data_IF_642425488367
#
_entry.id   IF_642425488367
#
_cell.length_a   1.000
_cell.length_b   1.000
_cell.length_c   1.000
_cell.angle_alpha   90.00
_cell.angle_beta   90.00
_cell.angle_gamma   90.00
#
_symmetry.space_group_name_H-M   'P 1'
#
loop_
_entity.id
_entity.type
_entity.pdbx_description
1 polymer ?
#
# COMPACT_ATOMS: atom_id res chain seq x y z
N UNK A 1 -28.01 3.20 -6.14
CA UNK A 1 -27.17 4.46 -7.59
C UNK A 1 -25.73 4.35 -6.81
N UNK A 2 -24.97 3.40 -7.75
CA UNK A 2 -23.70 3.44 -7.44
C UNK A 2 -22.95 5.21 -7.36
N UNK A 3 -22.45 5.59 -5.68
CA UNK A 3 -21.80 7.15 -6.20
C UNK A 3 -20.30 6.52 -6.72
N UNK A 4 -19.94 5.54 -6.96
CA UNK A 4 -18.51 5.27 -8.19
C UNK A 4 -18.85 6.81 -9.44
N UNK A 5 -17.55 7.16 -9.03
CA UNK A 5 -17.60 8.35 -10.49
C UNK A 5 -16.19 7.50 -11.41
N UNK A 6 -16.07 7.98 -12.82
CA UNK A 6 -14.92 7.84 -13.27
C UNK A 6 -13.70 9.05 -12.78
N UNK A 7 -12.48 8.09 -13.04
CA UNK A 7 -11.11 9.08 -13.10
C UNK A 7 -11.43 10.43 -14.25
N UNK A 8 -12.28 10.27 -14.56
CA UNK A 8 -12.09 11.67 -16.12
C UNK A 8 -13.46 12.40 -15.09
N UNK A 9 -14.02 11.94 -14.98
CA UNK A 9 -15.38 12.78 -13.89
C UNK A 9 -14.61 13.17 -12.75
N UNK A 10 -13.73 12.70 -11.89
CA UNK A 10 -13.13 13.25 -10.52
C UNK A 10 -12.27 14.38 -11.33
N UNK A 11 -11.27 14.23 -12.03
CA UNK A 11 -10.36 15.24 -12.35
C UNK A 11 -11.19 15.96 -13.26
N UNK A 12 -12.67 16.56 -13.69
CA UNK A 12 -13.07 17.57 -13.97
C UNK A 12 -14.26 18.49 -12.66
N UNK A 13 -14.09 17.64 -11.86
CA UNK A 13 -14.38 18.28 -10.66
C UNK A 13 -13.84 19.56 -10.06
N UNK A 14 -14.10 21.08 -9.91
CA UNK A 14 -13.36 22.37 -9.49
C UNK A 14 -12.53 21.55 -8.52
N UNK A 15 -11.16 22.20 -8.33
CA UNK A 15 -10.21 22.04 -7.13
C UNK A 15 -10.03 20.60 -6.80
N UNK A 16 -9.77 19.59 -7.83
CA UNK A 16 -9.20 18.48 -8.12
C UNK A 16 -7.92 18.59 -9.31
N UNK A 17 -7.44 19.47 -9.50
CA UNK A 17 -6.19 20.20 -10.70
C UNK A 17 -5.21 19.29 -10.11
N UNK A 18 -5.04 19.25 -8.88
CA UNK A 18 -3.29 19.35 -8.07
C UNK A 18 -3.13 17.28 -8.18
N UNK A 19 -4.90 16.65 -8.40
CA UNK A 19 -4.95 15.27 -7.67
C UNK A 19 -4.92 14.40 -8.84
N UNK A 20 -4.59 12.65 -8.52
CA UNK A 20 -4.43 12.10 -9.89
C UNK A 20 -5.15 10.86 -9.19
N UNK A 21 -6.18 10.32 -9.80
CA UNK A 21 -6.86 8.77 -9.40
C UNK A 21 -5.44 7.96 -10.60
N UNK A 22 -5.11 6.96 -9.42
CA UNK A 22 -3.66 5.97 -9.79
C UNK A 22 -3.98 4.80 -9.06
N UNK A 23 -4.07 3.02 -9.67
CA UNK A 23 -4.37 2.21 -9.51
C UNK A 23 -5.35 2.14 -8.03
N UNK A 24 -5.19 2.22 -6.37
CA UNK A 24 -5.66 2.06 -5.39
C UNK A 24 -6.28 3.39 -4.96
N UNK A 25 -6.66 4.81 -5.75
CA UNK A 25 -7.20 5.76 -5.64
C UNK A 25 -7.07 7.25 -5.89
N UNK A 26 -7.43 8.32 -5.72
CA UNK A 26 -7.07 9.62 -5.72
C UNK A 26 -6.22 9.92 -4.97
N UNK A 27 -4.94 10.61 -5.49
CA UNK A 27 -4.07 10.82 -4.60
C UNK A 27 -3.13 12.29 -4.71
N UNK A 28 -2.86 12.65 -4.20
CA UNK A 28 -2.51 14.40 -4.04
C UNK A 28 -1.03 14.48 -2.73
N UNK A 29 0.56 15.25 -3.71
CA UNK A 29 1.19 15.28 -2.73
C UNK A 29 1.19 16.82 -2.32
N UNK A 30 1.59 17.16 -1.35
CA UNK A 30 1.86 19.18 -1.22
C UNK A 30 2.94 19.12 -0.57
N UNK A 31 3.89 19.60 -0.97
CA UNK A 31 5.29 19.98 -0.52
C UNK A 31 5.03 21.03 0.32
N UNK A 32 5.88 20.61 1.78
CA UNK A 32 5.52 22.14 2.60
C UNK A 32 6.16 22.47 2.96
N UNK A 33 7.65 22.49 2.76
CA UNK A 33 8.77 23.25 3.06
C UNK A 33 9.23 23.39 4.68
N UNK A 34 8.44 22.56 5.69
CA UNK A 34 8.78 22.44 6.73
C UNK A 34 7.31 21.08 7.32
N UNK A 35 7.86 20.90 8.09
CA UNK A 35 7.30 19.68 9.51
C UNK A 35 6.12 20.39 9.88
N UNK A 36 6.27 21.65 10.31
CA UNK A 36 5.20 22.41 11.28
C UNK A 36 3.97 22.65 9.57
N UNK A 37 4.36 23.08 9.19
CA UNK A 37 3.57 23.40 7.83
C UNK A 37 2.72 22.32 7.41
N UNK A 38 3.04 20.85 7.61
CA UNK A 38 2.80 20.35 7.30
C UNK A 38 1.77 19.15 8.16
N UNK A 39 1.85 19.72 9.65
CA UNK A 39 1.09 19.34 10.59
C UNK A 39 0.03 20.45 10.51
N UNK A 40 0.25 21.83 10.00
CA UNK A 40 -1.05 22.37 9.94
C UNK A 40 -1.81 22.00 9.11
N UNK A 41 -1.01 21.46 7.81
CA UNK A 41 -2.17 20.82 6.63
C UNK A 41 -3.07 19.41 7.60
N UNK A 42 -2.35 18.92 7.79
CA UNK A 42 -2.77 17.33 8.25
C UNK A 42 -4.02 18.05 9.37
N UNK A 43 -3.83 18.91 10.66
CA UNK A 43 -4.75 19.33 11.26
C UNK A 43 -6.37 19.96 10.16
N UNK A 44 -5.97 20.67 9.45
CA UNK A 44 -6.96 21.35 8.72
C UNK A 44 -7.58 20.09 7.52
N UNK A 45 -7.13 19.46 6.88
CA UNK A 45 -7.33 17.44 6.53
C UNK A 45 -8.63 16.84 7.38
N UNK A 46 -7.63 16.64 8.51
CA UNK A 46 -8.40 16.10 9.78
C UNK A 46 -9.65 17.05 10.26
N UNK A 47 -10.04 17.87 10.50
CA UNK A 47 -11.07 18.88 10.69
C UNK A 47 -12.32 18.37 9.24
N UNK A 48 -11.44 18.81 8.41
CA UNK A 48 -12.50 18.55 6.32
C UNK A 48 -12.84 16.81 6.49
N UNK A 49 -11.96 16.16 7.14
CA UNK A 49 -12.45 14.57 7.39
C UNK A 49 -14.04 14.01 8.08
N UNK A 50 -13.68 14.86 9.39
CA UNK A 50 -14.48 14.91 10.85
C UNK A 50 -16.16 15.62 10.05
N UNK A 51 -15.97 16.59 9.41
CA UNK A 51 -17.12 17.33 8.96
C UNK A 51 -17.83 16.23 7.80
N UNK A 52 -17.09 15.45 7.11
CA UNK A 52 -17.44 14.79 5.69
C UNK A 52 -18.14 13.42 6.18
N UNK A 53 -17.89 13.34 7.53
CA UNK A 53 -17.55 11.36 7.46
C UNK A 53 -17.12 10.89 6.84
N UNK A 54 -15.52 11.01 6.20
CA UNK A 54 -14.97 10.75 4.94
C UNK A 54 -13.61 10.82 5.33
N UNK A 55 -13.10 9.34 5.42
CA UNK A 55 -11.32 9.53 6.17
C UNK A 55 -10.33 9.51 5.30
N UNK A 56 -9.91 9.97 4.42
CA UNK A 56 -8.40 9.89 3.58
C UNK A 56 -7.43 9.34 4.42
N UNK A 57 -6.74 8.40 3.78
CA UNK A 57 -5.13 8.53 4.04
C UNK A 57 -4.26 9.37 4.21
N UNK A 58 -3.90 10.09 5.44
CA UNK A 58 -2.56 10.96 5.32
C UNK A 58 -1.09 10.73 6.03
N UNK A 59 -0.36 10.80 5.11
CA UNK A 59 1.12 10.60 5.39
C UNK A 59 1.97 11.84 5.68
N UNK A 60 2.40 12.78 6.79
CA UNK A 60 3.13 13.68 6.68
C UNK A 60 4.54 13.10 6.83
N UNK A 61 5.37 13.61 5.61
CA UNK A 61 6.91 13.47 5.83
C UNK A 61 7.66 15.08 6.27
N UNK A 62 9.07 14.74 6.57
CA UNK A 62 9.97 15.97 6.43
C UNK A 62 9.51 16.82 5.20
N UNK A 63 9.48 16.12 4.00
CA UNK A 63 9.01 16.73 2.70
C UNK A 63 7.97 17.39 2.22
N UNK A 64 6.48 17.07 3.03
CA UNK A 64 5.21 17.31 2.37
C UNK A 64 4.39 16.32 3.19
N UNK A 65 2.96 16.47 2.45
CA UNK A 65 1.98 16.03 2.75
C UNK A 65 1.18 14.97 2.09
N UNK A 66 1.39 13.67 1.72
CA UNK A 66 0.51 13.07 0.83
C UNK A 66 -0.54 12.82 1.71
N UNK A 67 -2.04 12.67 0.42
CA UNK A 67 -3.24 12.16 0.98
C UNK A 67 -3.65 11.52 -0.34
N UNK A 68 -4.33 10.30 0.10
CA UNK A 68 -5.04 9.27 -0.69
C UNK A 68 -6.38 9.77 -0.27
N UNK A 69 -7.31 9.44 -1.60
CA UNK A 69 -8.91 9.51 -0.64
C UNK A 69 -9.47 8.23 -1.52
N UNK A 70 -9.92 7.07 -1.01
CA UNK A 70 -11.13 6.30 -1.79
C UNK A 70 -12.26 6.01 -0.54
N UNK A 71 -13.29 5.42 -1.28
CA UNK A 71 -14.59 4.79 -0.83
C UNK A 71 -14.70 3.71 -0.47
N UNK A 72 -14.13 3.50 0.71
CA UNK A 72 -14.35 2.17 1.04
C UNK A 72 -15.89 0.90 0.67
N UNK A 73 -16.73 1.67 1.16
CA UNK A 73 -18.03 0.56 0.93
C UNK A 73 -18.32 0.48 -0.88
N UNK A 74 -17.70 1.64 -1.97
CA UNK A 74 -18.10 1.55 -3.14
C UNK A 74 -16.77 0.72 -3.56
N UNK A 75 -15.37 0.11 -3.06
CA UNK A 75 -14.47 -0.06 -3.74
C UNK A 75 -13.68 0.80 -4.52
N UNK A 76 -13.77 2.19 -4.78
CA UNK A 76 -13.32 2.90 -6.01
C UNK A 76 -13.75 4.37 -5.36
N UNK A 77 -12.86 5.17 -6.18
CA UNK A 77 -13.26 6.72 -6.02
C UNK A 77 -14.39 7.18 -6.62
N UNK A 78 -15.32 8.16 -5.61
CA UNK A 78 -16.76 8.51 -5.14
C UNK A 78 -16.75 9.88 -5.59
N UNK A 79 -17.87 10.61 -5.68
CA UNK A 79 -18.32 11.96 -5.78
C UNK A 79 -18.04 12.35 -4.28
N UNK A 80 -18.06 11.53 -2.89
CA UNK A 80 -17.44 12.42 -2.04
C UNK A 80 -15.99 12.19 -1.87
N UNK A 81 -15.55 11.49 -2.48
CA UNK A 81 -13.88 11.62 -2.68
C UNK A 81 -13.50 12.81 -3.82
N UNK A 82 -14.01 13.19 -4.43
CA UNK A 82 -14.31 14.52 -5.35
C UNK A 82 -14.09 15.39 -4.19
N UNK A 83 -15.76 16.32 -3.55
CA UNK A 83 -15.24 16.92 -2.86
C UNK A 83 -14.86 17.19 -1.74
N UNK A 84 -14.09 16.06 -0.95
CA UNK A 84 -13.35 16.17 -0.01
C UNK A 84 -12.47 16.82 -0.60
N UNK A 85 -11.66 15.86 -1.52
CA UNK A 85 -10.42 16.64 -2.38
C UNK A 85 -10.64 18.15 -2.93
N UNK A 86 -11.39 18.56 -3.47
CA UNK A 86 -11.73 19.69 -3.61
C UNK A 86 -11.55 20.68 -1.98
N UNK A 87 -11.81 20.30 -1.11
CA UNK A 87 -11.89 21.07 0.01
C UNK A 87 -10.35 20.90 0.77
N UNK A 88 -10.13 19.58 0.38
CA UNK A 88 -8.34 19.40 0.98
C UNK A 88 -7.36 20.79 0.10
N UNK A 89 -7.62 20.77 -1.39
CA UNK A 89 -6.77 21.50 -2.23
C UNK A 89 -7.42 23.16 -1.47
N UNK A 90 -8.41 23.65 -0.93
CA UNK A 90 -8.64 24.97 -1.28
C UNK A 90 -8.06 25.23 0.38
N UNK A 91 -8.00 24.35 1.14
CA UNK A 91 -7.40 24.65 2.64
C UNK A 91 -5.50 24.75 2.75
N UNK A 92 -5.47 23.65 1.24
CA UNK A 92 -3.73 24.13 1.20
C UNK A 92 -3.21 24.93 0.44
N UNK A 93 -4.03 25.32 -0.25
CA UNK A 93 -3.70 26.83 -0.97
C UNK A 93 -4.18 28.00 -0.52
N UNK A 94 -5.24 28.09 1.31
CA UNK A 94 -4.80 29.23 2.23
C UNK A 94 -3.76 29.12 2.51
N UNK A 95 -2.74 27.82 3.22
CA UNK A 95 -1.68 27.65 3.62
C UNK A 95 -0.22 27.99 3.05
N UNK A 96 -0.98 28.77 1.66
CA UNK A 96 0.14 28.84 0.60
C UNK A 96 0.86 27.64 0.16
N UNK A 97 0.14 26.31 -0.15
CA UNK A 97 1.07 25.38 -0.58
C UNK A 97 0.12 24.84 -1.71
N UNK A 98 1.31 24.41 -2.81
CA UNK A 98 0.95 24.18 -3.85
C UNK A 98 1.07 22.45 -4.12
N UNK A 99 0.27 21.90 -4.83
CA UNK A 99 0.31 20.47 -4.84
C UNK A 99 1.06 20.11 -6.15
N UNK A 100 1.76 19.11 -6.12
CA UNK A 100 3.12 18.70 -6.76
C UNK A 100 2.48 17.14 -7.29
N UNK A 101 1.68 17.07 -8.61
CA UNK A 101 1.01 15.75 -9.22
C UNK A 101 1.78 15.16 -10.00
N UNK A 102 2.70 15.82 -9.63
CA UNK A 102 4.57 14.91 -10.26
C UNK A 102 4.86 13.66 -9.44
N UNK A 103 4.42 13.90 -8.31
CA UNK A 103 4.89 13.18 -6.85
C UNK A 103 4.31 11.74 -6.33
N UNK A 104 3.28 11.95 -6.72
CA UNK A 104 2.34 10.85 -7.07
C UNK A 104 2.17 9.54 -7.85
N UNK A 105 2.35 8.46 -7.26
CA UNK A 105 2.19 7.29 -7.59
C UNK A 105 1.55 6.18 -6.94
N UNK A 106 1.55 5.11 -7.45
CA UNK A 106 0.92 3.44 -6.53
C UNK A 106 1.61 2.72 -7.45
N UNK A 107 2.16 1.30 -6.20
CA UNK A 107 3.08 0.28 -6.78
C UNK A 107 1.82 -0.69 -6.31
N UNK A 108 2.24 -1.97 -7.39
CA UNK A 108 1.59 -3.33 -7.18
C UNK A 108 2.22 -3.96 -7.13
N UNK A 109 2.94 -5.43 -6.80
CA UNK A 109 3.53 -6.55 -7.40
C UNK A 109 2.67 -7.58 -7.82
N UNK A 110 3.08 -8.22 -8.68
CA UNK A 110 2.07 -9.11 -9.56
C UNK A 110 3.00 -10.55 -9.56
N UNK A 111 2.58 -11.39 -9.29
CA UNK A 111 2.81 -12.55 -9.01
C UNK A 111 2.10 -14.14 -9.75
N UNK A 112 2.72 -14.39 -10.78
CA UNK A 112 2.03 -14.94 -11.61
C UNK A 112 1.67 -16.31 -11.41
N UNK A 113 0.69 -17.12 -11.47
CA UNK A 113 0.03 -18.58 -10.77
C UNK A 113 -0.93 -19.15 -11.78
N UNK A 114 -0.54 -20.22 -11.69
CA UNK A 114 -1.76 -21.50 -12.42
C UNK A 114 -2.54 -21.62 -11.50
N UNK A 115 -1.73 -21.71 -10.27
CA UNK A 115 -2.90 -22.32 -9.08
C UNK A 115 -3.24 -20.94 -7.88
N UNK A 116 -3.90 -20.02 -8.73
CA UNK A 116 -3.71 -18.87 -8.46
C UNK A 116 -4.40 -18.76 -6.45
N UNK A 117 -5.21 -19.86 -6.26
CA UNK A 117 -5.86 -19.71 -4.59
C UNK A 117 -4.84 -19.90 -3.81
N UNK A 118 -3.92 -21.04 -4.18
CA UNK A 118 -2.86 -21.52 -3.44
C UNK A 118 -1.69 -20.45 -3.41
N UNK A 119 -1.62 -20.05 -4.05
CA UNK A 119 -0.40 -18.47 -4.01
C UNK A 119 -0.27 -17.12 -3.84
N UNK A 120 -2.50 -17.34 -3.72
CA UNK A 120 -2.89 -16.17 -3.00
C UNK A 120 -2.94 -16.37 -1.71
N UNK A 121 -2.79 -17.57 -1.22
CA UNK A 121 -3.18 -17.97 0.08
C UNK A 121 -1.54 -17.62 0.66
N UNK A 122 -0.79 -18.41 0.35
CA UNK A 122 0.66 -17.97 0.70
C UNK A 122 1.12 -16.68 1.29
N UNK A 123 0.80 -16.32 -0.37
CA UNK A 123 1.31 -14.81 -0.38
C UNK A 123 0.29 -13.31 1.19
N UNK A 124 -1.04 -14.03 1.25
CA UNK A 124 -1.91 -13.09 2.49
C UNK A 124 -1.20 -13.62 3.60
N UNK A 125 -1.10 -14.86 3.89
CA UNK A 125 -0.55 -15.63 5.16
C UNK A 125 1.09 -15.06 5.22
N UNK A 126 2.25 -15.01 4.47
CA UNK A 126 3.55 -14.47 4.70
C UNK A 126 3.16 -13.16 4.69
N UNK A 127 2.63 -11.95 3.93
CA UNK A 127 2.69 -10.69 4.44
C UNK A 127 2.13 -10.89 5.80
N UNK A 128 1.01 -11.20 5.87
CA UNK A 128 0.15 -10.71 6.90
C UNK A 128 -0.79 -9.60 6.47
N UNK A 129 -1.48 -10.19 5.32
CA UNK A 129 -1.86 -9.13 4.06
C UNK A 129 -3.60 -10.13 4.69
N UNK A 130 -4.54 -8.90 3.83
CA UNK A 130 -6.35 -9.61 3.45
C UNK A 130 -6.13 -8.95 2.37
N UNK A 131 -7.46 -9.92 1.86
CA UNK A 131 -8.12 -9.28 0.22
C UNK A 131 -8.30 -8.12 0.38
N UNK A 132 -8.51 -7.53 -0.85
CA UNK A 132 -9.63 -6.37 -0.58
C UNK A 132 -10.03 -6.57 -2.08
N UNK A 133 -11.18 -5.80 -2.38
CA UNK A 133 -12.25 -5.74 -4.06
C UNK A 133 -10.96 -5.60 -5.47
N UNK A 134 -9.86 -4.66 -4.93
CA UNK A 134 -8.68 -4.34 -5.98
C UNK A 134 -7.34 -5.10 -5.49
N UNK A 135 -7.45 -6.24 -4.74
CA UNK A 135 -5.90 -6.74 -4.59
C UNK A 135 -6.51 -7.99 -4.00
N UNK A 136 -5.82 -8.89 -4.46
CA UNK A 136 -5.59 -10.36 -3.91
C UNK A 136 -4.99 -10.79 -2.61
N UNK A 137 -3.94 -9.73 -2.16
CA UNK A 137 -3.65 -9.33 -0.66
C UNK A 137 -2.76 -8.02 -0.49
N UNK A 138 -3.35 -7.21 0.58
CA UNK A 138 -3.40 -5.92 0.87
C UNK A 138 -3.15 -5.73 2.03
N UNK A 139 -1.96 -5.04 2.54
CA UNK A 139 -1.69 -4.23 4.16
C UNK A 139 -3.01 -3.64 4.24
N UNK A 140 -3.71 -4.26 5.28
CA UNK A 140 -4.67 -4.20 6.15
C UNK A 140 -4.39 -2.53 7.03
N UNK A 141 -3.24 -2.16 6.66
CA UNK A 141 -3.39 -0.70 7.39
C UNK A 141 -3.04 0.16 5.93
N UNK A 142 -3.11 -0.41 5.04
CA UNK A 142 -2.34 0.58 3.85
C UNK A 142 -1.30 1.12 3.30
N UNK A 143 -0.46 0.54 3.91
CA UNK A 143 0.99 1.39 4.19
C UNK A 143 2.12 0.86 3.10
N UNK A 144 1.74 -0.11 2.79
CA UNK A 144 2.57 -1.29 1.39
C UNK A 144 1.94 -1.81 0.56
N UNK A 145 2.39 -1.94 -0.06
CA UNK A 145 2.07 -2.67 -1.76
C UNK A 145 1.52 -3.81 -2.04
N UNK A 146 0.28 -3.77 -2.46
CA UNK A 146 -0.51 -5.04 -2.35
C UNK A 146 0.30 -5.80 -2.99
N UNK A 147 -0.53 -6.98 -3.39
CA UNK A 147 -0.21 -8.50 -4.33
C UNK A 147 -1.38 -8.37 -5.17
N UNK A 148 -1.18 -8.83 -6.23
CA UNK A 148 -1.86 -9.35 -7.54
C UNK A 148 -0.81 -10.72 -7.47
N UNK A 149 -2.31 -12.04 -7.52
CA UNK A 149 -1.48 -12.96 -8.60
C UNK A 149 -2.50 -13.42 -9.57
N UNK A 150 -1.37 -12.98 -10.51
CA UNK A 150 -1.85 -13.02 -12.33
C UNK A 150 -2.10 -14.29 -12.73
N UNK A 151 -3.61 -14.93 -12.87
CA UNK A 151 -3.68 -16.12 -13.90
C UNK A 151 -2.48 -16.27 -15.17
N UNK A 152 -1.80 -17.35 -15.35
CA UNK A 152 -1.28 -18.01 -16.74
C UNK A 152 -1.62 -19.54 -16.78
N UNK A 153 -1.41 -19.45 -17.65
CA UNK A 153 -2.11 -20.54 -18.28
C UNK A 153 -0.76 -21.79 -18.28
N UNK A 154 0.57 -21.99 -18.10
CA UNK A 154 1.74 -22.75 -17.81
C UNK A 154 2.46 -22.01 -16.64
N UNK A 155 2.81 -23.08 -15.84
CA UNK A 155 4.00 -22.94 -15.17
C UNK A 155 5.25 -22.47 -16.01
N UNK A 156 5.85 -21.34 -15.49
CA UNK A 156 7.19 -20.62 -16.02
C UNK A 156 8.33 -21.94 -15.17
N UNK A 157 9.39 -22.00 -16.09
CA UNK A 157 10.09 -23.47 -15.92
C UNK A 157 11.49 -23.03 -15.15
N UNK A 158 11.70 -21.15 -14.83
CA UNK A 158 12.82 -20.76 -14.37
C UNK A 158 11.97 -19.49 -12.89
N UNK A 159 12.67 -19.57 -11.81
CA UNK A 159 11.90 -18.95 -10.66
C UNK A 159 12.45 -17.26 -11.05
N UNK A 160 11.15 -16.67 -10.65
CA UNK A 160 11.45 -15.46 -10.37
C UNK A 160 12.69 -15.08 -9.91
N UNK A 161 13.42 -14.09 -10.71
CA UNK A 161 14.86 -13.67 -10.35
C UNK A 161 14.98 -12.18 -9.21
N UNK A 162 13.00 -12.16 -9.06
CA UNK A 162 13.03 -10.78 -7.74
C UNK A 162 12.89 -11.61 -6.73
N UNK A 163 13.50 -10.62 -5.54
CA UNK A 163 13.63 -11.09 -4.76
C UNK A 163 12.86 -10.00 -3.42
N UNK A 164 11.61 -10.35 -2.91
CA UNK A 164 11.20 -9.54 -1.90
C UNK A 164 11.95 -10.20 -0.10
N UNK A 165 12.58 -8.54 0.31
CA UNK A 165 12.46 -8.89 1.91
C UNK A 165 11.24 -8.14 2.45
N UNK A 166 11.00 -9.08 3.33
CA UNK A 166 10.03 -8.30 4.59
C UNK A 166 10.60 -8.87 5.75
N UNK A 167 10.73 -7.25 6.15
CA UNK A 167 10.88 -6.95 7.93
C UNK A 167 10.24 -6.88 8.48
N UNK A 168 10.02 -7.96 9.65
CA UNK A 168 9.55 -8.22 10.78
C UNK A 168 10.10 -8.10 12.40
N UNK A 169 9.07 -7.70 13.21
CA UNK A 169 9.83 -8.03 14.85
C UNK A 169 9.88 -9.44 14.59
N UNK A 170 11.31 -9.65 15.45
CA UNK A 170 11.84 -11.15 15.81
C UNK A 170 11.23 -12.06 16.24
N UNK A 171 9.71 -11.38 17.31
CA UNK A 171 9.12 -12.56 17.79
C UNK A 171 8.03 -12.42 16.93
N UNK A 172 7.59 -12.20 15.73
CA UNK A 172 7.05 -12.50 14.91
C UNK A 172 7.08 -13.49 14.05
N UNK A 173 8.52 -13.65 13.72
CA UNK A 173 9.02 -14.57 12.80
C UNK A 173 8.74 -15.78 12.60
N UNK A 174 8.98 -16.50 14.04
CA UNK A 174 8.16 -17.74 14.04
C UNK A 174 6.92 -17.96 13.61
N UNK A 175 5.64 -17.73 14.10
CA UNK A 175 4.22 -17.30 13.90
C UNK A 175 4.41 -16.71 12.42
N UNK A 176 5.57 -16.17 11.48
CA UNK A 176 4.46 -16.07 10.30
C UNK A 176 5.41 -17.39 9.43
N UNK A 177 6.62 -18.03 9.52
CA UNK A 177 7.15 -18.70 9.14
C UNK A 177 5.89 -20.11 8.85
N UNK A 178 5.28 -20.18 10.09
CA UNK A 178 3.78 -21.18 10.56
C UNK A 178 2.72 -21.23 10.15
N UNK A 179 2.17 -19.64 9.37
CA UNK A 179 0.90 -19.37 9.03
C UNK A 179 1.73 -19.82 7.36
N UNK A 180 3.02 -18.97 6.85
CA UNK A 180 3.13 -19.44 5.41
C UNK A 180 3.23 -20.98 5.27
N UNK A 181 3.65 -22.14 5.81
CA UNK A 181 3.88 -23.19 5.92
C UNK A 181 2.14 -23.84 6.05
N UNK A 182 1.65 -23.37 6.58
CA UNK A 182 -0.03 -24.08 6.76
C UNK A 182 -0.59 -23.25 5.64
N UNK A 183 -0.70 -22.20 5.00
CA UNK A 183 -0.80 -21.71 3.46
C UNK A 183 -0.54 -22.58 2.38
N UNK A 184 0.40 -23.79 2.98
CA UNK A 184 0.94 -24.87 1.38
C UNK A 184 2.37 -24.15 1.24
N UNK A 185 3.05 -23.16 1.26
CA UNK A 185 4.58 -22.76 1.29
C UNK A 185 5.43 -23.78 2.12
N UNK A 186 6.91 -23.42 1.88
CA UNK A 186 7.82 -24.29 2.30
C UNK A 186 8.70 -23.34 2.53
N UNK A 187 9.68 -23.46 3.84
CA UNK A 187 11.03 -23.13 3.76
C UNK A 187 11.79 -23.51 2.35
N UNK A 188 12.66 -22.98 2.07
CA UNK A 188 13.59 -22.74 0.50
C UNK A 188 15.17 -22.84 1.02
N UNK A 189 15.08 -21.93 2.19
CA UNK A 189 16.85 -22.16 2.83
C UNK A 189 16.58 -21.05 3.88
N UNK A 190 17.29 -22.23 5.17
CA UNK A 190 17.13 -21.27 6.33
C UNK A 190 19.26 -21.56 6.72
N UNK A 191 19.81 -21.48 5.84
CA UNK A 191 21.51 -21.69 6.37
C UNK A 191 21.61 -20.56 7.07
N UNK A 192 20.86 -19.36 6.75
CA UNK A 192 20.93 -17.87 7.20
C UNK A 192 20.08 -17.54 8.93
N UNK A 193 19.66 -18.96 8.81
CA UNK A 193 18.74 -18.28 10.32
C UNK A 193 20.11 -18.00 11.49
N UNK A 194 19.59 -16.98 12.14
CA UNK A 194 18.21 -16.72 12.30
C UNK A 194 17.95 -15.27 11.55
N UNK A 195 19.33 -14.90 11.19
CA UNK A 195 19.10 -13.52 10.62
C UNK A 195 18.43 -13.50 9.37
N UNK A 196 17.71 -14.53 8.61
CA UNK A 196 16.51 -14.50 7.50
C UNK A 196 16.19 -16.14 6.89
N UNK A 197 15.16 -16.37 6.76
CA UNK A 197 14.41 -17.09 6.11
C UNK A 197 13.90 -16.87 4.56
N UNK A 198 14.41 -17.67 3.87
CA UNK A 198 13.92 -18.06 2.69
C UNK A 198 12.93 -18.40 2.36
N UNK A 199 11.53 -18.28 2.51
CA UNK A 199 10.45 -19.14 2.22
C UNK A 199 9.82 -19.20 0.54
N UNK A 200 9.06 -20.24 -0.20
CA UNK A 200 8.89 -20.37 -1.40
C UNK A 200 7.26 -20.47 -1.10
N UNK A 201 6.33 -20.02 -1.83
CA UNK A 201 4.81 -20.04 -2.61
C UNK A 201 5.06 -21.56 -3.44
N UNK A 202 3.71 -22.18 -3.52
CA UNK A 202 3.76 -23.54 -4.09
C UNK A 202 4.00 -24.17 -5.59
N UNK A 203 4.28 -22.67 -6.30
CA UNK A 203 5.02 -22.63 -7.37
C UNK A 203 6.48 -22.21 -7.28
N UNK A 204 6.66 -21.75 -6.40
CA UNK A 204 8.46 -21.58 -6.13
C UNK A 204 8.88 -20.14 -6.22
N UNK A 205 7.90 -19.08 -6.10
CA UNK A 205 8.00 -17.87 -5.82
C UNK A 205 8.64 -17.68 -4.40
N UNK A 206 9.94 -16.82 -4.10
CA UNK A 206 10.46 -16.64 -2.88
C UNK A 206 10.48 -15.25 -2.55
N UNK A 207 10.52 -15.31 -1.14
CA UNK A 207 9.95 -14.23 -0.47
C UNK A 207 11.01 -14.52 1.25
N UNK A 208 11.98 -13.30 1.37
CA UNK A 208 12.73 -13.24 2.66
C UNK A 208 11.81 -12.79 3.83
N UNK A 209 12.41 -13.98 5.18
CA UNK A 209 11.69 -12.83 5.88
C UNK A 209 13.00 -12.63 7.04
N UNK A 210 12.89 -11.52 7.09
CA UNK A 210 14.23 -10.87 7.73
C UNK A 210 13.93 -9.97 9.11
N UNK A 211 14.16 -10.16 10.33
CA UNK A 211 13.80 -9.89 11.56
C UNK A 211 15.29 -8.59 11.80
N UNK A 212 15.02 -7.45 12.07
CA UNK A 212 16.28 -6.63 12.21
C UNK A 212 17.60 -7.29 13.71
N UNK A 213 18.58 -7.51 13.09
CA UNK A 213 19.29 -8.10 14.10
C UNK A 213 19.81 -6.89 15.27
N UNK A 214 19.42 -7.48 16.65
CA UNK A 214 20.02 -7.15 17.75
C UNK A 214 21.29 -6.36 17.97
N UNK A 215 22.03 -7.52 17.57
CA UNK A 215 23.74 -7.15 17.54
C UNK A 215 24.32 -6.97 16.61
N UNK A 216 23.42 -6.00 15.99
CA UNK A 216 23.74 -5.21 14.06
C UNK A 216 25.47 -4.28 14.82
N UNK A 217 26.13 -4.74 13.72
CA UNK A 217 27.62 -4.13 14.27
C UNK A 217 27.68 -2.26 13.84
N UNK A 218 26.61 -2.14 13.28
CA UNK A 218 26.42 -0.59 12.75
C UNK A 218 25.75 0.10 14.40
N UNK A 219 26.30 -0.12 15.44
CA UNK A 219 26.11 0.54 16.81
C UNK A 219 26.96 0.79 18.16
N UNK A 220 28.21 1.51 17.69
CA UNK A 220 29.24 1.81 18.02
C UNK A 220 29.11 3.47 17.53
#
# INVERSE_FOLDING_TARGET
MSDRISPRTFRATPGTEGWRVVGDGARVWFPTGSFARGAALVAAVAALADEADHHPDVDLRFGGVGVRLTSHDVGDVSRRDAELAGRISSAAQELGLVADPSAVQSLQIAIDAVDVDAVRAFWAAVLGYSPREDADAADPRGLAPNVWVQRIDETRSERNTVHLDLYVPREAVESRIAAALAAGGRVADDDHAPDWWTLADPEGNEVDLAPWRDDSPWGE
#
